data_IF_406434194001
#
_entry.id   IF_406434194001
#
_cell.length_a   1.000
_cell.length_b   1.000
_cell.length_c   1.000
_cell.angle_alpha   90.00
_cell.angle_beta   90.00
_cell.angle_gamma   90.00
#
_symmetry.space_group_name_H-M   'P 1'
#
loop_
_entity.id
_entity.type
_entity.pdbx_description
1 polymer ?
2 non-polymer ?
3 non-polymer ?
4 non-polymer ?
5 non-polymer ?
6 non-polymer ?
7 water ?
#
# COMPACT_ATOMS: atom_id res chain seq x y z
N UNK A 13 10.06 -8.05 -23.78
CA UNK A 13 8.86 -8.86 -23.98
C UNK A 13 8.97 -10.03 -22.98
N UNK A 14 9.96 -9.93 -22.08
CA UNK A 14 10.23 -10.97 -21.10
C UNK A 14 9.41 -10.73 -19.84
N UNK A 15 8.55 -11.68 -19.51
CA UNK A 15 7.77 -11.62 -18.28
C UNK A 15 8.44 -12.41 -17.17
N UNK A 16 8.12 -12.03 -15.94
CA UNK A 16 8.55 -12.75 -14.76
C UNK A 16 7.38 -12.77 -13.79
N UNK A 17 7.14 -13.92 -13.19
CA UNK A 17 6.15 -14.07 -12.15
C UNK A 17 6.87 -14.12 -10.81
N UNK A 18 6.25 -13.53 -9.79
CA UNK A 18 6.79 -13.56 -8.45
C UNK A 18 5.74 -14.13 -7.53
N UNK A 19 6.12 -15.10 -6.71
CA UNK A 19 5.25 -15.68 -5.70
C UNK A 19 5.69 -15.14 -4.36
N UNK A 20 4.74 -14.79 -3.52
CA UNK A 20 5.08 -14.06 -2.31
C UNK A 20 4.21 -14.55 -1.16
N UNK A 21 4.84 -14.94 -0.06
CA UNK A 21 4.13 -15.28 1.16
C UNK A 21 4.42 -14.24 2.24
N UNK A 22 3.57 -14.23 3.23
CA UNK A 22 3.82 -13.47 4.44
C UNK A 22 4.93 -14.12 5.23
N UNK A 23 5.96 -13.36 5.66
CA UNK A 23 7.03 -13.97 6.45
C UNK A 23 6.56 -14.55 7.77
N UNK A 24 5.37 -14.20 8.23
CA UNK A 24 4.81 -14.74 9.46
C UNK A 24 4.00 -16.00 9.23
N UNK A 25 3.79 -16.37 7.98
CA UNK A 25 3.06 -17.54 7.53
C UNK A 25 3.75 -17.96 6.22
N UNK A 26 5.03 -18.26 6.33
CA UNK A 26 5.91 -18.41 5.19
C UNK A 26 5.73 -19.81 4.61
N UNK A 27 4.86 -19.93 3.63
CA UNK A 27 4.44 -21.23 3.14
C UNK A 27 5.01 -21.56 1.76
N UNK A 28 5.87 -20.70 1.21
CA UNK A 28 6.39 -20.92 -0.13
C UNK A 28 7.59 -21.86 -0.04
N UNK A 29 7.27 -23.13 0.27
CA UNK A 29 8.29 -24.15 0.46
C UNK A 29 9.04 -24.39 -0.84
N UNK A 30 10.28 -24.90 -0.75
CA UNK A 30 11.02 -25.20 -1.98
C UNK A 30 10.27 -26.09 -2.97
N UNK A 31 9.58 -27.15 -2.51
CA UNK A 31 8.84 -28.00 -3.45
C UNK A 31 7.70 -27.24 -4.10
N UNK A 32 7.01 -26.40 -3.33
CA UNK A 32 5.90 -25.63 -3.90
C UNK A 32 6.39 -24.74 -5.03
N UNK A 33 7.55 -24.10 -4.84
CA UNK A 33 8.10 -23.25 -5.89
C UNK A 33 8.43 -24.03 -7.15
N UNK A 34 9.08 -25.19 -6.99
CA UNK A 34 9.38 -26.03 -8.15
C UNK A 34 8.10 -26.37 -8.90
N UNK A 35 7.09 -26.87 -8.16
CA UNK A 35 5.82 -27.20 -8.79
C UNK A 35 5.24 -26.00 -9.52
N UNK A 36 5.28 -24.83 -8.87
CA UNK A 36 4.77 -23.62 -9.50
C UNK A 36 5.48 -23.34 -10.80
N UNK A 37 6.81 -23.39 -10.78
CA UNK A 37 7.56 -23.10 -12.00
C UNK A 37 7.32 -24.16 -13.06
N UNK A 38 7.20 -25.42 -12.65
CA UNK A 38 6.82 -26.47 -13.61
C UNK A 38 5.47 -26.14 -14.24
N UNK A 39 4.52 -25.65 -13.45
CA UNK A 39 3.18 -25.37 -13.95
C UNK A 39 3.15 -24.37 -15.10
N UNK A 40 4.25 -23.67 -15.37
CA UNK A 40 4.30 -22.66 -16.40
C UNK A 40 5.42 -22.92 -17.40
N UNK A 41 6.04 -24.10 -17.34
CA UNK A 41 7.20 -24.44 -18.17
C UNK A 41 8.25 -23.34 -18.10
N UNK A 42 8.65 -23.01 -16.87
CA UNK A 42 9.55 -21.90 -16.64
C UNK A 42 10.95 -22.20 -17.16
N UNK A 43 11.63 -21.13 -17.59
CA UNK A 43 13.06 -21.21 -17.88
C UNK A 43 13.85 -21.57 -16.63
N UNK A 44 13.63 -20.84 -15.54
CA UNK A 44 14.30 -21.11 -14.28
C UNK A 44 13.47 -20.75 -13.06
N UNK A 45 14.13 -20.63 -11.91
CA UNK A 45 13.43 -20.29 -10.66
C UNK A 45 14.46 -19.74 -9.69
N UNK A 46 14.24 -18.50 -9.23
CA UNK A 46 15.22 -17.79 -8.41
C UNK A 46 14.56 -17.35 -7.11
N UNK A 47 15.19 -17.70 -5.99
CA UNK A 47 14.67 -17.40 -4.67
C UNK A 47 15.13 -16.02 -4.21
N UNK A 48 14.18 -15.12 -3.99
CA UNK A 48 14.50 -13.85 -3.37
C UNK A 48 14.55 -13.97 -1.86
N UNK A 49 13.76 -14.88 -1.29
CA UNK A 49 13.78 -15.10 0.14
C UNK A 49 13.27 -16.51 0.41
N UNK A 50 13.96 -17.22 1.29
CA UNK A 50 13.66 -18.62 1.55
C UNK A 50 12.29 -18.74 2.21
N UNK A 51 11.43 -19.58 1.63
CA UNK A 51 10.07 -19.84 2.12
C UNK A 51 9.16 -18.63 1.97
N UNK A 52 9.57 -17.60 1.23
CA UNK A 52 8.83 -16.34 1.23
C UNK A 52 8.57 -15.83 -0.18
N UNK A 53 9.60 -15.78 -1.02
CA UNK A 53 9.37 -15.20 -2.34
C UNK A 53 10.32 -15.79 -3.36
N UNK A 54 9.84 -15.98 -4.57
CA UNK A 54 10.69 -16.50 -5.60
C UNK A 54 10.25 -15.92 -6.94
N UNK A 55 11.21 -15.73 -7.84
CA UNK A 55 10.96 -15.25 -9.19
C UNK A 55 10.87 -16.44 -10.14
N UNK A 56 10.00 -16.31 -11.14
CA UNK A 56 9.82 -17.37 -12.13
C UNK A 56 9.77 -16.74 -13.51
N UNK A 57 10.88 -16.72 -14.25
CA UNK A 57 10.84 -16.18 -15.62
C UNK A 57 9.93 -17.00 -16.50
N UNK A 58 8.93 -16.35 -17.05
CA UNK A 58 8.00 -17.08 -17.90
C UNK A 58 8.63 -17.34 -19.27
N UNK A 59 8.35 -18.49 -19.88
CA UNK A 59 8.80 -18.73 -21.25
C UNK A 59 8.32 -17.63 -22.18
N UNK A 60 9.23 -17.21 -23.07
CA UNK A 60 8.89 -16.19 -24.05
C UNK A 60 7.77 -16.68 -24.95
N UNK A 61 6.70 -15.90 -25.02
CA UNK A 61 5.51 -16.27 -25.75
C UNK A 61 4.30 -16.52 -24.87
N UNK A 62 4.52 -16.85 -23.60
CA UNK A 62 3.40 -17.02 -22.68
C UNK A 62 2.81 -15.66 -22.32
N UNK A 63 1.50 -15.53 -22.51
CA UNK A 63 0.81 -14.31 -22.11
C UNK A 63 0.75 -14.21 -20.59
N UNK A 64 0.73 -12.97 -20.08
CA UNK A 64 0.62 -12.76 -18.64
C UNK A 64 -0.69 -13.32 -18.09
N UNK A 65 -1.70 -13.50 -18.95
CA UNK A 65 -2.97 -14.05 -18.50
C UNK A 65 -2.86 -15.54 -18.20
N UNK A 66 -2.14 -16.30 -19.02
CA UNK A 66 -2.04 -17.74 -18.83
C UNK A 66 -1.37 -18.08 -17.51
N UNK A 67 -0.11 -17.67 -17.33
CA UNK A 67 0.46 -17.65 -16.00
C UNK A 67 -0.42 -16.78 -15.11
N UNK A 68 -0.19 -16.87 -13.80
CA UNK A 68 -1.09 -16.27 -12.81
C UNK A 68 -2.32 -17.14 -12.69
N UNK A 69 -3.10 -17.25 -13.77
CA UNK A 69 -4.16 -18.26 -13.80
C UNK A 69 -3.57 -19.64 -13.56
N UNK A 70 -2.56 -20.00 -14.37
CA UNK A 70 -1.86 -21.27 -14.16
C UNK A 70 -1.24 -21.35 -12.77
N UNK A 71 -0.66 -20.24 -12.29
CA UNK A 71 0.02 -20.31 -10.99
C UNK A 71 -0.96 -20.29 -9.83
N UNK A 72 -2.07 -19.55 -9.96
CA UNK A 72 -3.04 -19.51 -8.86
C UNK A 72 -3.74 -20.86 -8.70
N UNK A 73 -3.93 -21.59 -9.80
CA UNK A 73 -4.44 -22.95 -9.70
C UNK A 73 -3.50 -23.83 -8.89
N UNK A 74 -2.22 -23.89 -9.28
CA UNK A 74 -1.27 -24.75 -8.61
C UNK A 74 -1.15 -24.42 -7.13
N UNK A 75 -1.30 -23.16 -6.77
CA UNK A 75 -1.19 -22.74 -5.39
C UNK A 75 -2.52 -22.67 -4.66
N UNK A 76 -3.62 -23.03 -5.33
CA UNK A 76 -4.94 -22.78 -4.81
C UNK A 76 -5.07 -23.27 -3.39
N UNK A 77 -5.44 -22.36 -2.49
CA UNK A 77 -5.51 -22.69 -1.09
C UNK A 77 -4.24 -22.42 -0.32
N UNK A 78 -3.18 -21.99 -0.97
CA UNK A 78 -2.10 -21.56 -0.11
C UNK A 78 -2.07 -20.04 0.03
N UNK A 79 -1.61 -19.49 1.15
CA UNK A 79 -1.56 -18.02 1.30
C UNK A 79 -0.32 -17.44 0.62
N UNK A 80 -0.33 -17.49 -0.71
CA UNK A 80 0.79 -17.07 -1.53
C UNK A 80 0.25 -16.18 -2.64
N UNK A 81 0.76 -14.95 -2.72
CA UNK A 81 0.34 -14.02 -3.75
C UNK A 81 1.06 -14.32 -5.05
N UNK A 82 0.43 -13.92 -6.15
CA UNK A 82 1.00 -14.08 -7.48
C UNK A 82 0.94 -12.74 -8.21
N UNK A 83 2.08 -12.29 -8.73
CA UNK A 83 2.13 -11.14 -9.61
C UNK A 83 2.95 -11.50 -10.83
N UNK A 84 2.57 -10.94 -11.98
CA UNK A 84 3.32 -11.10 -13.22
C UNK A 84 3.56 -9.73 -13.81
N UNK A 85 4.78 -9.49 -14.26
CA UNK A 85 5.15 -8.20 -14.81
C UNK A 85 6.35 -8.41 -15.72
N UNK A 86 6.61 -7.41 -16.57
CA UNK A 86 7.86 -7.41 -17.33
C UNK A 86 9.04 -7.29 -16.38
N UNK A 87 10.12 -8.02 -16.68
CA UNK A 87 11.27 -8.00 -15.79
C UNK A 87 12.05 -6.69 -15.90
N UNK A 88 12.04 -6.07 -17.09
CA UNK A 88 12.67 -4.76 -17.23
C UNK A 88 11.86 -3.72 -16.46
N UNK A 89 12.56 -2.85 -15.75
CA UNK A 89 11.96 -1.70 -15.08
C UNK A 89 11.05 -2.08 -13.93
N UNK A 90 11.25 -3.26 -13.33
CA UNK A 90 10.42 -3.61 -12.18
C UNK A 90 10.94 -2.99 -10.89
N UNK A 91 12.20 -2.58 -10.84
CA UNK A 91 12.66 -1.78 -9.70
C UNK A 91 12.34 -0.31 -9.97
N UNK A 92 11.58 0.31 -9.06
CA UNK A 92 11.08 1.66 -9.24
C UNK A 92 11.83 2.63 -8.33
N UNK A 93 11.90 3.90 -8.74
CA UNK A 93 12.64 4.88 -7.97
C UNK A 93 11.73 5.89 -7.28
N UNK A 94 10.41 5.67 -7.31
CA UNK A 94 9.47 6.40 -6.46
C UNK A 94 8.57 5.40 -5.75
N UNK A 95 8.38 5.58 -4.44
CA UNK A 95 7.30 4.94 -3.72
C UNK A 95 6.31 6.00 -3.27
N UNK A 96 5.03 5.81 -3.57
CA UNK A 96 3.97 6.60 -2.97
C UNK A 96 3.01 5.62 -2.31
N UNK A 97 2.78 5.80 -1.02
CA UNK A 97 2.05 4.83 -0.21
C UNK A 97 0.97 5.51 0.62
N UNK A 98 -0.23 4.98 0.59
CA UNK A 98 -1.25 5.43 1.53
C UNK A 98 -0.85 5.08 2.96
N UNK A 99 -1.42 5.78 3.94
CA UNK A 99 -1.10 5.50 5.35
C UNK A 99 -2.14 4.57 5.99
N UNK A 100 -3.38 5.04 6.12
CA UNK A 100 -4.40 4.29 6.87
C UNK A 100 -4.58 2.89 6.31
N UNK A 101 -4.45 1.88 7.17
CA UNK A 101 -4.63 0.48 6.83
C UNK A 101 -3.65 0.00 5.77
N UNK A 102 -2.62 0.79 5.48
CA UNK A 102 -1.57 0.37 4.55
C UNK A 102 -0.24 0.36 5.30
N UNK A 103 0.30 1.53 5.65
CA UNK A 103 1.52 1.54 6.47
C UNK A 103 1.26 1.48 7.95
N UNK A 104 0.03 1.77 8.38
CA UNK A 104 -0.35 1.56 9.77
C UNK A 104 -1.51 0.58 9.78
N UNK A 105 -1.72 -0.05 10.93
CA UNK A 105 -2.78 -1.05 10.99
C UNK A 105 -4.16 -0.48 11.19
N UNK A 106 -4.26 0.83 11.42
CA UNK A 106 -5.50 1.47 11.83
C UNK A 106 -5.97 2.51 10.81
N UNK A 107 -7.20 2.96 11.02
CA UNK A 107 -7.75 4.14 10.36
C UNK A 107 -7.68 5.28 11.37
N UNK A 108 -6.83 6.27 11.12
CA UNK A 108 -6.67 7.34 12.11
C UNK A 108 -7.99 8.01 12.46
N UNK A 109 -8.92 8.13 11.50
CA UNK A 109 -10.18 8.81 11.79
C UNK A 109 -11.06 7.96 12.69
N UNK A 110 -11.00 6.63 12.55
CA UNK A 110 -11.78 5.77 13.44
C UNK A 110 -11.21 5.82 14.85
N UNK A 111 -9.89 5.89 14.96
CA UNK A 111 -9.25 5.97 16.27
C UNK A 111 -9.61 7.27 16.97
N UNK A 112 -9.59 8.39 16.24
CA UNK A 112 -10.04 9.64 16.83
C UNK A 112 -11.49 9.55 17.23
N UNK A 113 -12.31 8.92 16.39
CA UNK A 113 -13.73 8.77 16.69
C UNK A 113 -13.96 8.09 18.04
N UNK A 114 -13.09 7.14 18.40
CA UNK A 114 -13.25 6.48 19.70
C UNK A 114 -13.20 7.49 20.84
N UNK A 115 -12.26 8.43 20.77
CA UNK A 115 -12.16 9.49 21.79
C UNK A 115 -13.43 10.32 21.89
N UNK A 116 -14.30 10.26 20.87
CA UNK A 116 -15.60 10.91 20.91
C UNK A 116 -16.72 9.92 21.19
N UNK A 117 -16.37 8.68 21.54
CA UNK A 117 -17.37 7.68 21.83
C UNK A 117 -18.15 7.21 20.62
N UNK A 118 -17.63 7.45 19.42
CA UNK A 118 -18.37 7.19 18.19
C UNK A 118 -17.59 6.28 17.23
N UNK A 119 -16.82 5.33 17.76
CA UNK A 119 -15.97 4.53 16.89
C UNK A 119 -16.79 3.77 15.86
N UNK A 120 -17.79 3.00 16.31
CA UNK A 120 -18.54 2.14 15.39
C UNK A 120 -19.30 2.96 14.36
N UNK A 121 -19.90 4.07 14.78
CA UNK A 121 -20.60 4.92 13.83
C UNK A 121 -19.65 5.43 12.75
N UNK A 122 -18.51 5.97 13.16
CA UNK A 122 -17.58 6.52 12.18
C UNK A 122 -16.95 5.41 11.35
N UNK A 123 -16.62 4.29 11.99
CA UNK A 123 -15.93 3.21 11.29
C UNK A 123 -16.80 2.61 10.20
N UNK A 124 -18.13 2.58 10.39
CA UNK A 124 -19.00 2.09 9.32
C UNK A 124 -19.01 3.04 8.13
N UNK A 125 -18.88 4.34 8.37
CA UNK A 125 -18.77 5.28 7.26
C UNK A 125 -17.44 5.09 6.54
N UNK A 126 -16.36 4.96 7.32
CA UNK A 126 -15.03 4.73 6.77
C UNK A 126 -15.01 3.52 5.86
N UNK A 127 -15.65 2.42 6.28
CA UNK A 127 -15.64 1.21 5.46
C UNK A 127 -16.32 1.41 4.10
N UNK A 128 -17.46 2.11 4.08
CA UNK A 128 -18.14 2.38 2.80
C UNK A 128 -17.35 3.35 1.93
N UNK A 129 -16.77 4.37 2.54
CA UNK A 129 -15.86 5.26 1.81
C UNK A 129 -14.70 4.48 1.23
N UNK A 130 -14.09 3.60 2.03
CA UNK A 130 -12.95 2.89 1.49
C UNK A 130 -13.36 1.83 0.45
N UNK A 131 -14.59 1.33 0.51
CA UNK A 131 -15.05 0.41 -0.52
C UNK A 131 -15.54 1.12 -1.78
N UNK A 132 -15.75 2.44 -1.72
CA UNK A 132 -16.18 3.21 -2.88
C UNK A 132 -17.66 3.44 -2.96
N UNK A 133 -18.40 3.08 -1.92
CA UNK A 133 -19.86 3.22 -1.92
C UNK A 133 -20.31 4.64 -1.64
N UNK A 134 -19.42 5.49 -1.14
CA UNK A 134 -19.71 6.91 -0.93
C UNK A 134 -18.46 7.69 -1.30
N UNK A 135 -18.65 8.91 -1.78
CA UNK A 135 -17.52 9.73 -2.17
C UNK A 135 -16.68 10.11 -0.96
N UNK A 136 -15.38 10.24 -1.18
CA UNK A 136 -14.46 10.45 -0.07
C UNK A 136 -14.73 11.75 0.66
N UNK A 137 -14.76 12.88 -0.06
CA UNK A 137 -14.83 14.18 0.61
C UNK A 137 -16.06 14.32 1.50
N UNK A 138 -17.29 14.09 1.04
CA UNK A 138 -18.41 14.21 1.98
C UNK A 138 -18.35 13.20 3.13
N UNK A 139 -17.81 12.01 2.90
CA UNK A 139 -17.62 11.05 3.99
C UNK A 139 -16.67 11.61 5.04
N UNK A 140 -15.55 12.19 4.60
CA UNK A 140 -14.57 12.76 5.51
C UNK A 140 -15.16 13.91 6.30
N UNK A 141 -15.89 14.82 5.62
CA UNK A 141 -16.51 15.95 6.31
C UNK A 141 -17.49 15.49 7.38
N UNK A 142 -18.34 14.51 7.03
CA UNK A 142 -19.29 13.96 7.99
C UNK A 142 -18.58 13.37 9.21
N UNK A 143 -17.54 12.58 8.97
CA UNK A 143 -16.86 11.94 10.08
C UNK A 143 -16.10 12.95 10.93
N UNK A 144 -15.39 13.88 10.29
CA UNK A 144 -14.62 14.86 11.05
C UNK A 144 -15.54 15.80 11.84
N UNK A 145 -16.73 16.10 11.32
CA UNK A 145 -17.65 16.94 12.08
C UNK A 145 -17.96 16.33 13.44
N UNK A 146 -17.98 15.00 13.53
CA UNK A 146 -18.25 14.36 14.81
C UNK A 146 -17.09 14.49 15.78
N UNK A 147 -15.92 14.91 15.31
CA UNK A 147 -14.78 15.13 16.18
C UNK A 147 -14.76 16.54 16.77
N UNK A 148 -15.79 17.35 16.51
CA UNK A 148 -15.80 18.72 16.99
C UNK A 148 -15.68 18.75 18.51
N UNK A 149 -14.73 19.53 19.01
CA UNK A 149 -14.58 19.75 20.43
C UNK A 149 -13.55 18.88 21.12
N UNK A 150 -13.09 17.80 20.47
CA UNK A 150 -12.03 17.01 21.05
C UNK A 150 -10.81 17.89 21.26
N UNK A 151 -10.07 17.71 22.36
CA UNK A 151 -8.87 18.53 22.59
C UNK A 151 -7.70 18.05 21.76
N UNK A 152 -6.87 19.01 21.33
CA UNK A 152 -5.68 18.66 20.57
C UNK A 152 -4.81 17.65 21.32
N UNK A 153 -5.02 17.50 22.64
CA UNK A 153 -4.24 16.57 23.43
C UNK A 153 -4.43 15.12 23.01
N UNK A 154 -5.60 14.77 22.45
CA UNK A 154 -5.87 13.36 22.17
C UNK A 154 -5.17 12.82 20.93
N UNK A 155 -4.60 13.68 20.09
CA UNK A 155 -3.90 13.18 18.90
C UNK A 155 -2.68 12.36 19.31
N UNK A 156 -1.75 12.96 20.05
CA UNK A 156 -0.59 12.20 20.53
C UNK A 156 -1.03 11.01 21.37
N UNK A 157 -2.11 11.18 22.14
CA UNK A 157 -2.65 10.05 22.90
C UNK A 157 -3.00 8.89 21.98
N UNK A 158 -3.65 9.19 20.85
CA UNK A 158 -4.00 8.12 19.93
C UNK A 158 -2.75 7.53 19.30
N UNK A 159 -1.87 8.39 18.79
CA UNK A 159 -0.69 7.94 18.06
C UNK A 159 0.19 7.06 18.95
N UNK A 160 0.39 7.47 20.20
CA UNK A 160 1.33 6.77 21.06
C UNK A 160 0.76 5.43 21.53
N UNK A 161 -0.55 5.35 21.72
CA UNK A 161 -1.16 4.19 22.34
C UNK A 161 -1.90 3.26 21.38
N UNK A 162 -2.37 3.73 20.23
CA UNK A 162 -3.18 2.85 19.40
C UNK A 162 -2.71 2.69 17.95
N UNK A 163 -1.73 3.45 17.48
CA UNK A 163 -1.26 3.30 16.11
C UNK A 163 -0.06 2.36 16.09
N UNK A 164 -0.07 1.39 15.19
CA UNK A 164 1.03 0.45 15.00
C UNK A 164 1.44 0.41 13.52
N UNK A 165 2.73 0.23 13.28
CA UNK A 165 3.26 0.11 11.93
C UNK A 165 2.97 -1.26 11.34
N UNK A 166 2.57 -1.26 10.07
CA UNK A 166 2.36 -2.51 9.37
C UNK A 166 3.69 -3.23 9.21
N UNK A 167 3.73 -4.55 9.44
CA UNK A 167 4.97 -5.31 9.25
C UNK A 167 5.54 -5.11 7.86
N UNK A 168 6.87 -4.96 7.80
CA UNK A 168 7.56 -4.81 6.55
C UNK A 168 7.68 -3.38 6.06
N UNK A 169 7.02 -2.42 6.72
CA UNK A 169 6.98 -1.05 6.27
C UNK A 169 8.32 -0.34 6.30
N UNK A 170 8.90 -0.21 7.50
CA UNK A 170 10.27 0.35 7.60
C UNK A 170 11.25 -0.31 6.66
N UNK A 171 11.22 -1.64 6.57
CA UNK A 171 12.16 -2.33 5.70
C UNK A 171 11.92 -1.99 4.24
N UNK A 172 10.66 -1.87 3.84
CA UNK A 172 10.37 -1.49 2.46
C UNK A 172 10.91 -0.10 2.16
N UNK A 173 10.56 0.86 3.01
CA UNK A 173 10.95 2.25 2.77
C UNK A 173 12.47 2.40 2.83
N UNK A 174 13.08 1.90 3.91
CA UNK A 174 14.52 2.00 4.08
C UNK A 174 15.28 1.30 2.95
N UNK A 175 14.82 0.12 2.54
CA UNK A 175 15.51 -0.59 1.47
C UNK A 175 15.38 0.15 0.13
N UNK A 176 14.20 0.71 -0.14
CA UNK A 176 14.04 1.49 -1.36
C UNK A 176 14.94 2.73 -1.33
N UNK A 177 15.01 3.41 -0.19
CA UNK A 177 15.88 4.58 -0.08
C UNK A 177 17.34 4.19 -0.24
N UNK A 178 17.78 3.15 0.49
CA UNK A 178 19.13 2.59 0.34
C UNK A 178 19.49 2.50 -1.13
N UNK A 179 18.51 2.20 -1.98
CA UNK A 179 18.74 2.07 -3.42
C UNK A 179 18.35 3.33 -4.17
N UNK A 180 18.20 4.44 -3.45
CA UNK A 180 18.10 5.75 -4.09
C UNK A 180 16.71 6.17 -4.46
N UNK A 181 15.68 5.44 -4.06
CA UNK A 181 14.34 5.83 -4.43
C UNK A 181 13.86 6.99 -3.58
N UNK A 182 12.89 7.71 -4.10
CA UNK A 182 12.23 8.77 -3.35
C UNK A 182 10.90 8.21 -2.85
N UNK A 183 10.60 8.42 -1.55
CA UNK A 183 9.47 7.74 -0.92
C UNK A 183 8.55 8.76 -0.26
N UNK A 184 7.24 8.64 -0.52
CA UNK A 184 6.26 9.61 -0.02
C UNK A 184 5.06 8.90 0.58
N UNK A 185 4.65 9.34 1.77
CA UNK A 185 3.43 8.90 2.45
C UNK A 185 2.31 9.90 2.13
N UNK A 186 1.36 9.51 1.31
CA UNK A 186 0.22 10.37 1.00
C UNK A 186 -1.04 9.74 1.56
N UNK A 187 -1.94 10.58 2.06
CA UNK A 187 -3.01 10.10 2.91
C UNK A 187 -4.21 11.02 2.82
N UNK A 188 -5.42 10.44 2.72
CA UNK A 188 -6.62 11.20 3.01
C UNK A 188 -6.82 11.50 4.48
N UNK A 189 -5.94 10.98 5.34
CA UNK A 189 -5.99 11.27 6.76
C UNK A 189 -5.31 12.58 7.07
N UNK A 190 -4.68 12.65 8.24
CA UNK A 190 -4.34 13.94 8.84
C UNK A 190 -2.84 14.10 9.03
N UNK A 191 -2.38 15.31 8.72
CA UNK A 191 -0.96 15.63 8.80
C UNK A 191 -0.41 15.40 10.20
N UNK A 192 -1.23 15.62 11.23
CA UNK A 192 -0.77 15.37 12.58
C UNK A 192 -0.39 13.91 12.79
N UNK A 193 -0.95 12.99 12.00
CA UNK A 193 -0.56 11.59 12.03
C UNK A 193 0.56 11.28 11.04
N UNK A 194 0.43 11.72 9.78
CA UNK A 194 1.43 11.36 8.79
C UNK A 194 2.79 11.90 9.15
N UNK A 195 2.84 13.05 9.83
CA UNK A 195 4.14 13.63 10.15
C UNK A 195 4.93 12.70 11.06
N UNK A 196 4.30 12.20 12.11
CA UNK A 196 4.97 11.26 13.02
C UNK A 196 5.19 9.91 12.36
N UNK A 197 4.16 9.38 11.68
CA UNK A 197 4.29 8.06 11.07
C UNK A 197 5.37 8.06 10.01
N UNK A 198 5.40 9.09 9.16
CA UNK A 198 6.43 9.14 8.12
C UNK A 198 7.83 9.16 8.71
N UNK A 199 8.00 9.80 9.87
CA UNK A 199 9.31 9.86 10.51
C UNK A 199 9.65 8.53 11.18
N UNK A 200 8.66 7.91 11.81
CA UNK A 200 8.85 6.57 12.38
C UNK A 200 9.32 5.59 11.31
N UNK A 201 8.71 5.63 10.13
CA UNK A 201 9.01 4.65 9.12
C UNK A 201 10.22 5.04 8.28
N UNK A 202 10.43 6.34 8.04
CA UNK A 202 11.54 6.81 7.26
C UNK A 202 11.22 7.33 5.86
N UNK A 203 9.99 7.81 5.64
CA UNK A 203 9.64 8.41 4.35
C UNK A 203 10.39 9.71 4.13
N UNK A 204 10.62 10.04 2.86
CA UNK A 204 11.20 11.34 2.52
C UNK A 204 10.20 12.47 2.73
N UNK A 205 8.93 12.26 2.37
CA UNK A 205 7.94 13.27 2.66
C UNK A 205 6.59 12.64 2.92
N UNK A 206 5.68 13.47 3.43
CA UNK A 206 4.29 13.12 3.63
C UNK A 206 3.40 14.28 3.21
N UNK A 207 2.16 13.95 2.83
CA UNK A 207 1.17 14.92 2.38
C UNK A 207 -0.21 14.38 2.75
N UNK A 208 -0.95 15.10 3.58
CA UNK A 208 -2.24 14.65 4.08
C UNK A 208 -3.18 15.84 4.23
N UNK A 209 -4.43 15.55 4.56
CA UNK A 209 -5.36 16.60 4.95
C UNK A 209 -5.00 17.17 6.32
N UNK A 210 -5.75 18.19 6.73
CA UNK A 210 -5.40 18.94 7.92
C UNK A 210 -6.65 19.21 8.72
N UNK A 211 -6.62 18.83 9.99
CA UNK A 211 -7.70 19.17 10.91
C UNK A 211 -7.59 20.63 11.33
N UNK A 212 -8.73 21.32 11.36
CA UNK A 212 -8.76 22.70 11.84
C UNK A 212 -9.03 22.68 13.35
N UNK A 213 -8.33 23.54 14.08
CA UNK A 213 -8.52 23.70 15.52
C UNK A 213 -8.69 25.18 15.85
N UNK A 214 -9.21 25.45 17.02
CA UNK A 214 -9.33 26.83 17.48
C UNK A 214 -8.12 27.28 18.31
N UNK A 215 -7.12 26.41 18.46
CA UNK A 215 -6.02 26.62 19.37
C UNK A 215 -6.02 25.68 20.54
N UNK A 216 -7.16 25.14 20.89
CA UNK A 216 -7.25 24.14 21.94
C UNK A 216 -7.94 22.87 21.50
N UNK A 217 -9.02 22.98 20.73
CA UNK A 217 -9.85 21.85 20.39
C UNK A 217 -10.10 21.83 18.89
N UNK A 218 -10.54 20.67 18.40
CA UNK A 218 -10.84 20.51 17.00
C UNK A 218 -12.11 21.27 16.64
N UNK A 219 -12.08 22.03 15.56
CA UNK A 219 -13.31 22.69 15.12
C UNK A 219 -14.32 21.71 14.54
N UNK A 220 -13.89 20.52 14.14
CA UNK A 220 -14.78 19.62 13.46
C UNK A 220 -14.75 19.76 11.96
N UNK A 221 -13.81 20.52 11.41
CA UNK A 221 -13.71 20.71 9.99
C UNK A 221 -12.28 20.45 9.54
N UNK A 222 -12.13 20.36 8.24
CA UNK A 222 -10.90 19.96 7.57
C UNK A 222 -10.46 21.11 6.67
N UNK A 223 -9.17 21.42 6.67
CA UNK A 223 -8.66 22.45 5.78
C UNK A 223 -9.11 22.20 4.35
N UNK A 224 -9.64 23.20 3.74
CA UNK A 224 -10.00 23.02 2.35
C UNK A 224 -8.90 23.53 1.43
N UNK A 225 -8.79 22.98 0.22
CA UNK A 225 -9.63 21.92 -0.35
C UNK A 225 -9.24 20.54 0.17
N UNK A 226 -10.19 19.61 0.22
CA UNK A 226 -9.93 18.28 0.75
C UNK A 226 -9.17 17.46 -0.27
N UNK A 227 -8.10 16.80 0.17
CA UNK A 227 -7.31 15.94 -0.69
C UNK A 227 -7.93 14.56 -0.75
N UNK A 228 -8.32 14.13 -1.95
CA UNK A 228 -8.97 12.84 -2.15
C UNK A 228 -8.21 12.03 -3.19
N UNK A 229 -8.98 11.37 -4.05
CA UNK A 229 -8.43 10.45 -5.04
C UNK A 229 -7.57 11.18 -6.07
N UNK A 230 -8.08 12.29 -6.60
CA UNK A 230 -7.28 13.04 -7.57
C UNK A 230 -6.06 13.69 -6.93
N UNK A 231 -6.15 14.13 -5.68
CA UNK A 231 -4.97 14.71 -5.03
C UNK A 231 -3.81 13.70 -4.92
N UNK A 232 -4.11 12.40 -4.81
CA UNK A 232 -3.03 11.42 -4.80
C UNK A 232 -2.44 11.27 -6.19
N UNK A 233 -3.29 11.24 -7.22
CA UNK A 233 -2.81 11.22 -8.60
C UNK A 233 -1.90 12.41 -8.85
N UNK A 234 -2.31 13.58 -8.37
CA UNK A 234 -1.56 14.80 -8.65
C UNK A 234 -0.24 14.82 -7.88
N UNK A 235 -0.23 14.31 -6.64
CA UNK A 235 1.03 14.25 -5.89
C UNK A 235 2.02 13.30 -6.55
N UNK A 236 1.54 12.16 -7.06
CA UNK A 236 2.42 11.28 -7.83
C UNK A 236 2.97 11.99 -9.07
N UNK A 237 2.11 12.70 -9.81
CA UNK A 237 2.60 13.43 -10.98
C UNK A 237 3.63 14.46 -10.54
N UNK A 238 3.34 15.20 -9.48
CA UNK A 238 4.24 16.21 -8.95
C UNK A 238 5.58 15.61 -8.53
N UNK A 239 5.56 14.47 -7.84
CA UNK A 239 6.81 13.90 -7.36
C UNK A 239 7.67 13.46 -8.54
N UNK A 240 7.04 12.88 -9.55
CA UNK A 240 7.81 12.34 -10.66
C UNK A 240 8.48 13.45 -11.45
N UNK A 241 7.77 14.55 -11.68
CA UNK A 241 8.36 15.65 -12.43
C UNK A 241 9.51 16.27 -11.66
N UNK A 242 9.33 16.45 -10.35
CA UNK A 242 10.36 17.07 -9.52
C UNK A 242 11.62 16.22 -9.41
N UNK A 243 11.51 14.89 -9.47
CA UNK A 243 12.71 14.05 -9.41
C UNK A 243 13.13 13.68 -10.81
N UNK A 244 12.48 14.28 -11.80
CA UNK A 244 12.85 14.07 -13.18
C UNK A 244 12.61 12.66 -13.66
N UNK A 245 11.44 12.09 -13.34
CA UNK A 245 11.06 10.78 -13.82
C UNK A 245 9.65 10.89 -14.39
N UNK A 246 8.99 9.74 -14.58
CA UNK A 246 7.56 9.70 -14.90
C UNK A 246 6.84 8.82 -13.88
N UNK A 247 5.50 8.83 -13.84
CA UNK A 247 4.80 7.92 -12.91
C UNK A 247 5.07 6.46 -13.19
N UNK A 248 5.44 6.12 -14.42
CA UNK A 248 5.86 4.77 -14.76
C UNK A 248 7.05 4.30 -13.92
N UNK A 249 7.81 5.24 -13.36
CA UNK A 249 8.95 4.92 -12.50
C UNK A 249 8.56 4.76 -11.04
N UNK A 250 7.27 4.75 -10.73
CA UNK A 250 6.81 4.67 -9.36
C UNK A 250 6.08 3.36 -9.10
N UNK A 251 6.16 2.91 -7.85
CA UNK A 251 5.27 1.89 -7.34
C UNK A 251 4.37 2.58 -6.32
N UNK A 252 3.05 2.37 -6.46
CA UNK A 252 2.03 2.97 -5.61
C UNK A 252 1.28 1.87 -4.87
N UNK A 253 0.92 2.10 -3.60
CA UNK A 253 0.28 1.04 -2.81
C UNK A 253 -0.79 1.65 -1.91
N UNK A 254 -1.98 1.03 -1.94
CA UNK A 254 -3.03 1.42 -1.02
C UNK A 254 -4.04 0.31 -0.90
N UNK A 255 -5.07 0.57 -0.09
CA UNK A 255 -6.12 -0.39 0.19
C UNK A 255 -7.50 0.11 -0.19
N UNK A 256 -7.66 1.39 -0.52
CA UNK A 256 -8.95 2.02 -0.58
C UNK A 256 -9.28 2.48 -1.99
N UNK A 257 -10.55 2.85 -2.16
CA UNK A 257 -11.01 3.33 -3.46
C UNK A 257 -10.31 4.63 -3.84
N UNK A 258 -10.04 5.49 -2.87
CA UNK A 258 -9.34 6.73 -3.18
C UNK A 258 -7.87 6.52 -3.51
N UNK A 259 -7.36 5.28 -3.44
CA UNK A 259 -5.99 4.98 -3.86
C UNK A 259 -5.92 4.49 -5.29
N UNK A 260 -7.07 4.16 -5.90
CA UNK A 260 -7.06 3.54 -7.21
C UNK A 260 -6.51 4.46 -8.28
N UNK A 261 -6.69 5.78 -8.15
CA UNK A 261 -6.14 6.69 -9.14
C UNK A 261 -4.62 6.61 -9.24
N UNK A 262 -3.95 6.69 -8.09
CA UNK A 262 -2.50 6.58 -8.07
C UNK A 262 -2.03 5.15 -8.36
N UNK A 263 -2.78 4.14 -7.88
CA UNK A 263 -2.46 2.76 -8.21
C UNK A 263 -2.49 2.55 -9.73
N UNK A 264 -3.52 3.08 -10.39
CA UNK A 264 -3.65 2.86 -11.82
C UNK A 264 -2.65 3.69 -12.63
N UNK A 265 -2.20 4.82 -12.11
CA UNK A 265 -1.28 5.65 -12.89
C UNK A 265 0.16 5.13 -12.77
N UNK A 266 0.57 4.73 -11.57
CA UNK A 266 1.93 4.30 -11.35
C UNK A 266 2.29 3.14 -12.27
N UNK A 267 3.59 2.99 -12.54
CA UNK A 267 4.02 1.87 -13.35
C UNK A 267 3.69 0.54 -12.70
N UNK A 268 3.82 0.46 -11.38
CA UNK A 268 3.41 -0.72 -10.63
C UNK A 268 2.43 -0.24 -9.56
N UNK A 269 1.19 -0.67 -9.65
CA UNK A 269 0.20 -0.30 -8.66
C UNK A 269 -0.30 -1.51 -7.89
N UNK A 270 -0.25 -1.46 -6.57
CA UNK A 270 -0.55 -2.62 -5.73
C UNK A 270 -1.73 -2.29 -4.84
N UNK A 271 -2.79 -3.09 -4.97
CA UNK A 271 -3.84 -3.12 -3.95
C UNK A 271 -3.42 -4.09 -2.85
N UNK A 272 -3.20 -3.55 -1.66
CA UNK A 272 -2.64 -4.30 -0.53
C UNK A 272 -3.74 -4.58 0.48
N UNK A 273 -4.08 -5.86 0.65
CA UNK A 273 -5.13 -6.26 1.59
C UNK A 273 -6.40 -5.42 1.39
N UNK A 274 -6.77 -5.25 0.13
CA UNK A 274 -7.97 -4.49 -0.21
C UNK A 274 -9.19 -5.40 -0.22
N UNK A 275 -10.38 -4.81 0.02
CA UNK A 275 -11.64 -5.54 -0.20
C UNK A 275 -11.79 -5.86 -1.68
N UNK A 276 -12.59 -6.90 -2.01
CA UNK A 276 -12.66 -7.34 -3.41
C UNK A 276 -13.08 -6.26 -4.40
N UNK A 277 -13.93 -5.31 -4.01
CA UNK A 277 -14.34 -4.29 -4.97
C UNK A 277 -13.16 -3.41 -5.36
N UNK A 278 -12.35 -3.01 -4.38
CA UNK A 278 -11.12 -2.29 -4.68
C UNK A 278 -10.11 -3.19 -5.39
N UNK A 279 -9.82 -4.36 -4.81
CA UNK A 279 -8.86 -5.27 -5.43
C UNK A 279 -9.28 -5.68 -6.84
N UNK A 280 -10.58 -5.62 -7.15
CA UNK A 280 -11.01 -5.93 -8.51
C UNK A 280 -10.48 -4.92 -9.53
N UNK A 281 -10.22 -3.69 -9.11
CA UNK A 281 -9.86 -2.63 -10.04
C UNK A 281 -8.36 -2.37 -10.11
N UNK A 282 -7.55 -3.18 -9.42
CA UNK A 282 -6.11 -3.05 -9.46
C UNK A 282 -5.54 -4.19 -10.27
N UNK A 283 -4.50 -3.91 -11.05
CA UNK A 283 -3.90 -4.96 -11.85
C UNK A 283 -3.02 -5.89 -11.01
N UNK A 284 -2.63 -5.46 -9.82
CA UNK A 284 -1.72 -6.21 -8.99
C UNK A 284 -2.27 -6.19 -7.58
N UNK A 285 -2.42 -7.35 -6.95
CA UNK A 285 -2.92 -7.41 -5.59
C UNK A 285 -2.00 -8.26 -4.72
N UNK A 286 -1.89 -7.86 -3.47
CA UNK A 286 -1.17 -8.58 -2.44
C UNK A 286 -2.18 -8.79 -1.33
N UNK A 287 -2.64 -10.04 -1.16
CA UNK A 287 -3.60 -10.39 -0.13
C UNK A 287 -2.99 -11.13 1.04
N UNK A 288 -1.78 -11.67 0.89
CA UNK A 288 -1.17 -12.45 1.97
C UNK A 288 0.10 -11.82 2.51
N UNK A 289 1.01 -11.39 1.64
CA UNK A 289 2.29 -10.84 2.09
C UNK A 289 2.11 -9.58 2.92
N UNK A 290 3.19 -9.18 3.59
CA UNK A 290 3.20 -7.89 4.26
C UNK A 290 3.90 -6.91 3.33
N UNK A 291 4.36 -5.77 3.86
CA UNK A 291 4.89 -4.74 2.96
C UNK A 291 6.21 -5.13 2.30
N UNK A 292 6.97 -6.09 2.86
CA UNK A 292 8.13 -6.60 2.14
C UNK A 292 7.74 -7.19 0.80
N UNK A 293 6.46 -7.52 0.61
CA UNK A 293 6.03 -8.02 -0.68
C UNK A 293 6.37 -7.05 -1.80
N UNK A 294 6.31 -5.74 -1.51
CA UNK A 294 6.63 -4.76 -2.55
C UNK A 294 8.12 -4.76 -2.88
N UNK A 295 8.99 -5.12 -1.92
CA UNK A 295 10.39 -5.37 -2.24
C UNK A 295 10.53 -6.53 -3.20
N UNK A 296 9.90 -7.67 -2.88
CA UNK A 296 9.99 -8.82 -3.78
C UNK A 296 9.37 -8.53 -5.13
N UNK A 297 8.28 -7.75 -5.15
CA UNK A 297 7.69 -7.31 -6.42
C UNK A 297 8.75 -6.64 -7.29
N UNK A 298 9.65 -5.89 -6.66
CA UNK A 298 10.64 -5.12 -7.39
C UNK A 298 11.94 -5.87 -7.65
N UNK A 299 12.01 -7.17 -7.31
CA UNK A 299 13.17 -7.96 -7.61
C UNK A 299 14.20 -8.05 -6.51
N UNK A 300 13.99 -7.37 -5.40
CA UNK A 300 14.99 -7.38 -4.33
C UNK A 300 15.06 -8.76 -3.70
N UNK A 301 16.26 -9.11 -3.25
CA UNK A 301 16.50 -10.31 -2.46
C UNK A 301 16.66 -9.89 -1.01
N UNK A 302 16.39 -10.82 -0.10
CA UNK A 302 16.52 -10.50 1.31
C UNK A 302 17.93 -10.04 1.67
N UNK A 303 18.93 -10.41 0.87
CA UNK A 303 20.29 -9.93 1.07
C UNK A 303 20.38 -8.43 0.87
N UNK A 304 19.62 -7.89 -0.08
CA UNK A 304 19.62 -6.45 -0.36
C UNK A 304 18.92 -5.63 0.70
N UNK A 305 18.18 -6.25 1.62
CA UNK A 305 17.33 -5.49 2.55
C UNK A 305 18.18 -4.74 3.57
N UNK A 306 17.63 -3.64 4.07
CA UNK A 306 18.18 -2.95 5.24
C UNK A 306 17.65 -3.66 6.47
N UNK A 307 18.52 -4.39 7.17
CA UNK A 307 18.13 -5.12 8.37
C UNK A 307 18.46 -4.32 9.63
X LIG B 1 -9.07 5.94 4.91
X LIG B 1 -9.21 7.27 5.51
X LIG B 1 -10.64 7.81 5.44
X LIG B 1 -10.94 8.79 6.12
X LIG B 1 -8.24 8.25 4.85
X LIG B 1 -8.11 7.94 3.47
X LIG B 1 -11.52 7.32 4.72
X LIG C 1 -25.52 7.96 16.41
X LIG C 1 -25.69 8.37 17.74
X LIG C 1 -24.61 8.95 15.68
X LIG C 1 -25.20 10.22 15.66
X LIG C 1 -24.33 11.29 15.91
X LIG C 1 -23.62 11.13 17.26
X LIG C 1 -24.56 10.91 18.29
X LIG D 1 16.99 -16.43 0.59
X LIG D 1 16.97 -16.23 1.99
X LIG D 1 18.40 -16.39 -0.02
X LIG D 1 18.76 -17.68 -0.44
X LIG D 1 18.41 -15.46 -1.24
X LIG D 1 18.80 -14.16 -0.87
X LIG E 1 17.67 -22.16 -11.73
X LIG E 1 17.13 -21.69 -12.93
X LIG E 1 18.72 -21.15 -11.24
X LIG E 1 18.91 -21.30 -9.86
X LIG E 1 19.29 -20.13 -9.19
X LIG E 1 20.55 -19.53 -9.85
X LIG E 1 21.34 -18.93 -8.87
X LIG F 1 -5.94 3.38 3.32
X LIG G 1 -3.95 17.41 11.23
X LIG H 1 -0.52 0.73 -15.32
#
# INVERSE_FOLDING_TARGET
GPGSMLLSMSQQVSLVATLIANPAKAALAPSLGIKASAAVNATGLYWLADDIACDIPLPLGMEASEADASLRATLDGAPIDVVVQEQERRRKKILIADMDSTMIGQECIDELAEEAGLRDHVAAITARAMNGEIAFEPALRERVALLKGLPLSVIDKVISTRITLTPGGPQLVRTMRKHGAYTALVSGGFTSFTRRIAEMIGFNEERANRLIDDGTRLTGTVAEPILGREAKVEKLVEIAERVGLTPEDAIAVGDGANDLGMIQLAGTGVALHAKPAVAAQAKMRIDHGDLTALLYIQGYRKADFVQ
SER N CA C O CB OG OXT
PEG C1 O1 C2 O2 C3 C4 O4
GOL C1 O1 C2 O2 C3 O3
PEG C1 O1 C2 O2 C3 C4 O4
MG MG
CL CL
CL CL
#
